data_IF_126262358271
#
_entry.id   IF_126262358271
#
_cell.length_a   1.000
_cell.length_b   1.000
_cell.length_c   1.000
_cell.angle_alpha   90.00
_cell.angle_beta   90.00
_cell.angle_gamma   90.00
#
_symmetry.space_group_name_H-M   'P 1'
#
loop_
_entity.id
_entity.type
_entity.pdbx_description
1 polymer ?
#
# COMPACT_ATOMS: atom_id res chain seq x y z
N UNK A 1 -8.97 47.69 40.17
CA UNK A 1 -9.88 47.38 39.04
C UNK A 1 -11.01 46.37 38.11
N UNK A 2 -10.45 45.38 39.08
CA UNK A 2 -11.30 44.03 38.66
C UNK A 2 -12.73 44.01 39.35
N UNK A 3 -12.83 44.19 40.49
CA UNK A 3 -13.90 44.13 41.49
C UNK A 3 -15.22 44.59 40.92
N UNK A 4 -15.27 45.84 40.43
CA UNK A 4 -16.47 46.55 39.79
C UNK A 4 -17.14 46.09 39.04
N UNK A 5 -16.27 45.57 38.12
CA UNK A 5 -17.10 44.62 37.08
C UNK A 5 -17.49 42.98 37.18
N UNK A 6 -17.22 42.29 38.07
CA UNK A 6 -17.99 41.41 39.09
C UNK A 6 -19.02 41.99 39.67
N UNK A 7 -19.56 43.39 40.22
CA UNK A 7 -20.42 43.59 40.71
C UNK A 7 -21.61 43.75 39.85
N UNK A 8 -21.26 44.71 39.00
CA UNK A 8 -21.71 44.79 37.38
C UNK A 8 -22.90 43.03 37.22
N UNK A 9 -21.99 42.24 36.97
CA UNK A 9 -21.86 41.01 36.40
C UNK A 9 -23.15 40.53 36.86
N UNK A 10 -23.11 40.35 38.21
CA UNK A 10 -23.62 39.53 39.26
C UNK A 10 -25.12 40.83 39.21
N UNK A 11 -25.30 41.71 39.19
CA UNK A 11 -26.35 42.48 39.23
C UNK A 11 -27.48 42.57 37.92
N UNK A 12 -26.71 41.98 36.79
CA UNK A 12 -27.35 41.86 35.08
C UNK A 12 -28.26 40.32 35.21
N UNK A 13 -27.10 39.05 35.72
CA UNK A 13 -27.63 37.98 36.16
C UNK A 13 -28.74 38.34 37.22
N UNK A 14 -28.56 38.67 37.68
CA UNK A 14 -30.17 39.08 38.83
C UNK A 14 -31.04 39.67 37.92
N UNK A 15 -31.11 40.28 37.16
CA UNK A 15 -32.51 41.21 36.79
C UNK A 15 -32.63 39.91 35.29
N UNK A 16 -31.73 39.23 35.05
CA UNK A 16 -32.05 37.85 34.16
C UNK A 16 -32.46 36.76 34.97
N UNK A 17 -33.30 37.03 36.12
CA UNK A 17 -33.69 35.93 37.03
C UNK A 17 -32.65 34.88 37.43
N UNK A 18 -31.47 34.80 37.04
CA UNK A 18 -30.28 33.71 37.75
C UNK A 18 -29.71 33.87 38.60
N UNK A 19 -30.50 32.66 39.63
CA UNK A 19 -30.33 32.77 40.54
C UNK A 19 -29.09 31.27 40.81
N UNK A 20 -29.10 31.00 42.14
CA UNK A 20 -27.41 30.10 42.52
C UNK A 20 -28.29 28.46 42.08
N UNK A 21 -29.53 28.52 42.45
CA UNK A 21 -30.21 27.30 42.60
C UNK A 21 -30.58 27.35 40.92
N UNK A 22 -30.67 28.61 40.10
CA UNK A 22 -30.98 28.02 38.64
C UNK A 22 -29.58 28.07 38.40
N UNK A 23 -28.54 28.01 38.16
CA UNK A 23 -27.18 27.75 38.16
C UNK A 23 -27.27 26.41 38.38
N UNK A 24 -27.28 26.03 39.77
CA UNK A 24 -26.88 24.02 39.87
C UNK A 24 -28.26 23.27 38.52
N UNK A 25 -29.34 23.67 38.53
CA UNK A 25 -30.22 22.90 37.88
C UNK A 25 -29.74 22.96 36.34
N UNK A 26 -28.92 23.93 35.72
CA UNK A 26 -28.21 23.81 34.77
C UNK A 26 -27.05 22.84 34.76
N UNK A 27 -25.93 23.19 35.40
CA UNK A 27 -25.02 22.58 35.70
C UNK A 27 -25.62 20.76 35.75
N UNK A 28 -26.37 20.14 36.81
CA UNK A 28 -26.86 18.79 36.82
C UNK A 28 -27.57 18.53 35.26
N UNK A 29 -28.44 19.46 34.98
CA UNK A 29 -29.14 19.42 33.16
C UNK A 29 -27.88 19.13 32.21
N UNK A 30 -26.52 19.32 32.15
CA UNK A 30 -25.58 20.02 31.61
C UNK A 30 -24.43 18.30 31.92
N UNK A 31 -24.87 18.13 33.46
CA UNK A 31 -24.13 16.63 33.50
C UNK A 31 -25.12 15.69 33.24
N UNK A 32 -26.06 15.55 33.28
CA UNK A 32 -26.89 14.48 32.88
C UNK A 32 -26.96 14.15 31.21
N UNK A 33 -27.40 15.37 30.58
CA UNK A 33 -27.12 15.27 29.15
C UNK A 33 -26.22 15.03 28.60
N UNK A 34 -24.25 15.36 28.80
CA UNK A 34 -23.34 15.12 28.46
C UNK A 34 -23.37 13.71 29.08
N UNK A 35 -23.99 12.56 30.01
CA UNK A 35 -23.19 11.78 30.20
C UNK A 35 -24.18 10.58 29.11
N UNK A 36 -25.58 10.95 29.16
CA UNK A 36 -26.61 10.72 28.04
C UNK A 36 -25.71 10.62 26.41
N UNK A 37 -25.50 11.49 25.75
CA UNK A 37 -24.29 11.64 24.66
C UNK A 37 -23.72 10.73 24.71
N UNK A 38 -22.20 10.90 25.97
CA UNK A 38 -21.34 9.77 25.67
C UNK A 38 -21.83 8.46 25.72
N UNK A 39 -23.20 7.82 26.27
CA UNK A 39 -23.43 6.85 26.12
C UNK A 39 -24.45 5.98 24.81
N UNK A 40 -25.10 7.43 24.03
CA UNK A 40 -25.69 7.01 23.02
C UNK A 40 -24.43 7.41 22.30
N UNK A 41 -22.95 7.52 21.79
CA UNK A 41 -22.45 7.93 21.16
C UNK A 41 -21.01 6.50 21.59
N UNK A 42 -21.19 6.45 22.74
CA UNK A 42 -20.57 4.73 22.96
C UNK A 42 -21.02 3.50 22.13
N UNK A 43 -22.69 3.77 22.01
CA UNK A 43 -23.20 2.57 21.47
C UNK A 43 -23.51 2.47 20.18
N UNK A 44 -23.76 3.58 20.07
CA UNK A 44 -23.26 4.10 18.06
C UNK A 44 -21.97 3.35 17.40
N UNK A 45 -21.10 3.67 18.04
CA UNK A 45 -19.97 3.56 18.18
C UNK A 45 -19.75 1.54 18.16
N UNK A 46 -19.59 1.19 18.83
CA UNK A 46 -19.78 -0.53 20.05
C UNK A 46 -20.30 -1.17 18.36
N UNK A 47 -21.63 -0.92 18.06
CA UNK A 47 -22.62 -1.09 16.71
C UNK A 47 -22.18 -0.77 15.80
N UNK A 48 -21.03 -0.01 15.19
CA UNK A 48 -20.31 0.26 13.82
C UNK A 48 -19.02 -0.69 14.15
N UNK A 49 -18.53 -0.37 14.80
CA UNK A 49 -17.11 -1.92 15.04
C UNK A 49 -18.15 -3.14 15.18
N UNK A 50 -18.93 -3.59 15.55
CA UNK A 50 -19.17 -4.97 15.39
C UNK A 50 -19.28 -5.14 13.71
N UNK A 51 -20.80 -3.99 12.97
CA UNK A 51 -21.21 -4.71 12.00
C UNK A 51 -19.68 -5.00 10.75
N UNK A 52 -18.45 -3.63 10.84
CA UNK A 52 -17.45 -3.67 10.29
C UNK A 52 -16.86 -5.02 10.78
N UNK A 53 -16.59 -5.55 11.89
CA UNK A 53 -15.85 -6.69 12.34
C UNK A 53 -17.19 -7.67 11.21
N UNK A 54 -18.19 -8.06 11.36
CA UNK A 54 -19.05 -9.34 10.58
C UNK A 54 -18.85 -9.17 9.16
N UNK A 55 -18.31 -7.96 8.11
CA UNK A 55 -18.58 -7.33 7.06
C UNK A 55 -17.34 -7.92 6.59
N UNK A 56 -16.20 -7.90 7.35
CA UNK A 56 -14.71 -8.48 7.40
C UNK A 56 -14.17 -9.57 7.39
N UNK A 57 -14.68 -10.14 8.53
CA UNK A 57 -14.96 -11.87 8.93
C UNK A 57 -16.03 -12.71 7.73
N UNK A 58 -17.22 -12.17 6.95
CA UNK A 58 -17.73 -12.25 6.40
C UNK A 58 -17.22 -12.35 4.84
N UNK A 59 -16.17 -11.72 4.32
CA UNK A 59 -15.66 -11.41 2.95
C UNK A 59 -13.98 -12.08 3.12
N UNK A 60 -13.53 -12.81 4.47
CA UNK A 60 -12.26 -13.71 4.95
C UNK A 60 -13.03 -15.13 4.41
N UNK A 61 -14.42 -15.28 5.05
CA UNK A 61 -14.72 -16.33 5.15
C UNK A 61 -15.12 -16.98 3.68
N UNK A 62 -15.86 -15.88 2.76
CA UNK A 62 -15.76 -15.68 1.09
C UNK A 62 -14.71 -15.95 0.73
N UNK A 63 -13.72 -15.47 0.84
CA UNK A 63 -12.29 -15.67 -0.12
C UNK A 63 -11.56 -17.39 0.09
N UNK A 64 -11.88 -17.79 1.64
CA UNK A 64 -11.32 -19.16 1.65
C UNK A 64 -12.43 -19.68 1.14
N UNK A 65 -13.74 -20.12 1.08
CA UNK A 65 -15.09 -20.30 0.29
C UNK A 65 -14.80 -20.83 -0.90
N UNK A 66 -14.07 -19.53 -1.81
CA UNK A 66 -13.79 -19.49 -3.44
C UNK A 66 -12.12 -20.01 -3.10
N UNK A 67 -11.24 -19.54 -2.41
CA UNK A 67 -10.08 -20.61 -2.62
C UNK A 67 -10.40 -22.40 -2.48
N UNK A 68 -11.28 -22.42 -1.40
CA UNK A 68 -11.05 -23.66 -1.11
C UNK A 68 -11.91 -24.66 -2.94
N UNK A 69 -13.05 -23.99 -3.27
CA UNK A 69 -13.67 -24.03 -4.61
C UNK A 69 -12.68 -24.41 -5.74
N UNK A 70 -11.82 -23.35 -6.00
CA UNK A 70 -10.79 -23.48 -6.68
C UNK A 70 -9.77 -24.68 -6.81
N UNK A 71 -9.52 -24.96 -5.59
CA UNK A 71 -8.81 -26.33 -4.75
C UNK A 71 -9.11 -27.81 -5.44
N UNK A 72 -10.61 -27.79 -4.89
CA UNK A 72 -11.45 -28.97 -4.31
C UNK A 72 -12.19 -29.35 -6.20
N UNK A 73 -12.52 -28.11 -7.10
CA UNK A 73 -12.76 -28.54 -8.14
C UNK A 73 -14.36 -28.77 -8.52
N UNK A 74 -14.92 -28.38 -6.92
CA UNK A 74 -16.34 -28.43 -7.31
C UNK A 74 -17.06 -27.09 -7.26
N UNK A 75 -17.84 -27.02 -8.81
CA UNK A 75 -18.92 -26.47 -9.33
C UNK A 75 -19.39 -27.41 -10.50
N UNK A 76 -20.31 -27.69 -10.13
CA UNK A 76 -21.85 -27.99 -10.95
C UNK A 76 -21.57 -27.02 -12.06
N UNK A 77 -21.42 -26.92 -13.21
CA UNK A 77 -22.03 -25.67 -14.24
C UNK A 77 -20.70 -25.87 -14.90
N UNK A 78 -20.76 -25.82 -16.09
CA UNK A 78 -19.78 -25.82 -17.51
C UNK A 78 -18.61 -24.82 -17.51
N UNK A 79 -18.16 -24.53 -16.51
CA UNK A 79 -16.61 -23.23 -16.71
C UNK A 79 -15.85 -23.89 -15.17
N UNK A 80 -15.45 -25.14 -14.97
CA UNK A 80 -14.78 -25.86 -14.18
C UNK A 80 -13.34 -24.87 -14.00
N UNK A 81 -13.00 -24.11 -13.25
CA UNK A 81 -11.59 -23.70 -13.16
C UNK A 81 -10.89 -24.78 -12.21
N UNK A 82 -11.02 -26.24 -13.02
CA UNK A 82 -10.09 -27.51 -12.42
C UNK A 82 -8.91 -26.79 -12.70
N UNK A 83 -8.08 -27.11 -11.61
CA UNK A 83 -6.60 -27.35 -11.33
C UNK A 83 -5.73 -27.80 -12.63
N UNK A 84 -6.59 -28.51 -13.08
CA UNK A 84 -6.13 -29.67 -14.55
C UNK A 84 -6.46 -29.02 -15.17
N UNK A 85 -6.84 -28.41 -16.27
CA UNK A 85 -7.51 -27.32 -17.25
C UNK A 85 -6.72 -25.71 -17.02
N UNK A 86 -6.36 -25.38 -15.77
CA UNK A 86 -5.52 -23.97 -15.58
C UNK A 86 -4.00 -25.08 -15.59
N UNK A 87 -3.98 -26.07 -14.88
CA UNK A 87 -2.90 -26.59 -15.25
C UNK A 87 -2.63 -27.76 -16.60
N UNK A 88 -3.37 -27.38 -17.46
CA UNK A 88 -2.87 -28.13 -18.69
C UNK A 88 -1.36 -28.46 -19.18
N UNK A 89 -1.31 -29.51 -18.77
CA UNK A 89 0.03 -30.27 -19.19
C UNK A 89 0.20 -30.17 -20.45
N UNK A 90 -0.11 -29.32 -21.15
CA UNK A 90 0.02 -29.18 -22.57
C UNK A 90 1.75 -28.60 -22.28
N UNK A 91 2.88 -30.33 -22.88
CA UNK A 91 3.74 -29.93 -23.22
C UNK A 91 4.46 -28.92 -24.58
N UNK A 92 4.14 -27.56 -23.93
CA UNK A 92 4.37 -26.80 -24.96
C UNK A 92 5.88 -27.17 -25.56
N UNK A 93 5.59 -27.32 -26.93
CA UNK A 93 7.00 -27.97 -27.65
C UNK A 93 7.12 -26.59 -27.93
N UNK A 94 8.29 -26.05 -26.77
CA UNK A 94 9.20 -24.53 -27.44
C UNK A 94 9.78 -24.88 -28.76
N UNK A 95 9.43 -24.18 -29.73
CA UNK A 95 10.08 -24.44 -31.26
C UNK A 95 11.63 -24.65 -30.51
N UNK A 96 12.13 -24.97 -31.04
CA UNK A 96 14.03 -25.40 -30.48
C UNK A 96 14.49 -23.83 -30.12
N UNK A 97 14.42 -23.78 -29.11
CA UNK A 97 14.79 -22.55 -28.27
C UNK A 97 16.42 -22.28 -29.19
N UNK A 98 16.30 -21.06 -30.01
CA UNK A 98 17.58 -20.87 -30.52
C UNK A 98 17.75 -19.90 -29.02
N UNK A 99 19.69 -20.18 -28.94
CA UNK A 99 20.48 -19.53 -28.11
C UNK A 99 20.64 -17.98 -28.45
N UNK A 100 19.67 -17.70 -27.84
CA UNK A 100 19.99 -16.23 -27.94
C UNK A 100 20.57 -15.65 -26.73
N UNK A 101 21.49 -16.36 -26.95
CA UNK A 101 22.62 -15.86 -25.82
C UNK A 101 23.65 -14.88 -26.91
N UNK A 102 24.72 -14.09 -26.26
CA UNK A 102 25.30 -13.31 -27.09
C UNK A 102 26.61 -14.25 -27.97
N UNK A 103 26.49 -13.90 -29.01
CA UNK A 103 27.20 -14.67 -29.96
C UNK A 103 28.86 -14.74 -29.78
N UNK A 104 29.08 -13.68 -28.35
CA UNK A 104 30.60 -13.88 -27.93
C UNK A 104 30.59 -14.82 -27.56
N UNK A 105 30.18 -15.80 -26.96
CA UNK A 105 30.26 -17.62 -26.91
C UNK A 105 30.18 -18.24 -27.70
N UNK A 106 29.83 -18.18 -28.55
CA UNK A 106 30.47 -19.01 -30.01
C UNK A 106 31.92 -19.05 -29.86
N UNK A 107 32.82 -19.65 -29.54
CA UNK A 107 33.99 -20.41 -29.60
C UNK A 107 34.22 -20.82 -30.70
N UNK A 108 33.70 -20.44 -32.17
CA UNK A 108 34.06 -20.52 -33.62
C UNK A 108 34.79 -19.90 -34.34
N UNK A 109 36.10 -19.72 -34.49
CA UNK A 109 37.09 -19.31 -35.12
C UNK A 109 38.08 -17.69 -33.65
N UNK A 110 38.73 -17.93 -33.09
CA UNK A 110 39.52 -16.84 -32.32
C UNK A 110 40.16 -16.86 -33.77
N UNK A 111 40.37 -15.26 -34.24
CA UNK A 111 40.88 -14.47 -35.15
C UNK A 111 42.54 -14.57 -34.87
N UNK A 112 43.39 -14.68 -36.39
CA UNK A 112 44.61 -15.05 -35.30
C UNK A 112 45.15 -13.41 -34.72
N UNK A 113 45.69 -14.08 -33.64
CA UNK A 113 46.62 -12.54 -33.60
C UNK A 113 47.21 -12.13 -34.43
N UNK A 114 47.54 -10.92 -34.70
CA UNK A 114 48.14 -9.99 -35.79
C UNK A 114 49.56 -9.27 -34.83
N UNK A 115 50.73 -9.17 -34.95
CA UNK A 115 51.84 -8.90 -34.07
C UNK A 115 51.78 -7.36 -35.25
N UNK A 116 51.24 -6.26 -34.48
CA UNK A 116 50.99 -4.55 -34.77
C UNK A 116 52.43 -4.19 -34.07
N UNK A 117 52.94 -2.96 -34.34
CA UNK A 117 53.66 -1.36 -33.53
C UNK A 117 52.63 -0.60 -33.59
N UNK A 118 52.96 -0.32 -32.38
CA UNK A 118 52.14 0.89 -31.81
C UNK A 118 52.72 2.27 -32.06
N UNK A 119 52.36 3.86 -32.29
CA UNK A 119 53.05 4.67 -32.47
C UNK A 119 52.21 5.65 -31.91
N UNK A 120 52.49 6.10 -30.52
CA UNK A 120 51.95 7.14 -29.86
C UNK A 120 52.23 8.58 -30.13
N UNK A 121 51.02 9.41 -30.75
CA UNK A 121 51.25 11.15 -30.94
C UNK A 121 50.61 11.21 -29.69
N UNK A 122 51.47 12.91 -28.97
CA UNK A 122 51.15 13.67 -28.05
C UNK A 122 50.26 14.29 -28.51
N UNK A 123 48.83 14.46 -28.22
CA UNK A 123 47.52 15.55 -28.60
C UNK A 123 47.60 16.12 -27.29
N UNK A 124 47.42 16.22 -26.11
CA UNK A 124 47.69 17.10 -25.33
C UNK A 124 48.31 16.72 -23.88
N UNK A 125 49.22 17.81 -22.40
CA UNK A 125 49.65 17.26 -22.01
C UNK A 125 49.47 15.65 -20.94
N UNK A 126 48.30 15.20 -21.16
CA UNK A 126 47.86 14.44 -20.73
C UNK A 126 47.09 13.17 -21.49
N UNK A 127 47.06 13.52 -22.62
CA UNK A 127 46.57 12.97 -23.63
C UNK A 127 47.29 12.75 -24.97
N UNK A 128 47.30 11.42 -25.05
CA UNK A 128 47.92 10.54 -26.41
C UNK A 128 46.82 9.37 -27.07
N UNK A 129 46.98 9.81 -28.76
CA UNK A 129 46.75 8.80 -29.60
C UNK A 129 47.57 7.82 -29.94
N UNK A 130 46.78 6.81 -29.58
CA UNK A 130 47.83 5.59 -30.24
C UNK A 130 47.13 5.15 -31.63
N UNK A 131 47.89 4.53 -32.49
CA UNK A 131 47.46 3.77 -33.77
C UNK A 131 48.40 2.83 -34.00
N UNK A 132 47.58 1.42 -34.12
CA UNK A 132 48.35 0.07 -34.16
C UNK A 132 49.01 -0.05 -36.11
N UNK A 133 50.24 0.26 -36.31
CA UNK A 133 50.15 -0.43 -37.97
C UNK A 133 51.03 -1.80 -37.71
N UNK A 134 50.69 -2.36 -39.34
CA UNK A 134 51.20 -3.33 -38.99
C UNK A 134 52.95 -3.37 -38.95
N UNK A 135 53.32 -4.72 -38.24
CA UNK A 135 54.67 -4.72 -38.27
C UNK A 135 55.18 -5.75 -39.46
N UNK A 136 55.55 -4.91 -40.62
CA UNK A 136 56.42 -5.63 -41.58
C UNK A 136 58.09 -5.73 -41.19
#
# INVERSE_FOLDING_TARGET
>A
MKNSNLKEQRKLLKGYGFTWYSALKILLFSIVFSSLGLSAFVLTSEYSFVKAKNEVVARVVNTYENIVKIYEGSQNGDNSYIASKVIGYKNYKYPNAKSYGPRDLDLEKKPNLVKVKGQKLKLTENLYKVRFIDSK
#
